data_IF_475085782098
#
_entry.id   IF_475085782098
#
_cell.length_a   1.000
_cell.length_b   1.000
_cell.length_c   1.000
_cell.angle_alpha   90.00
_cell.angle_beta   90.00
_cell.angle_gamma   90.00
#
_symmetry.space_group_name_H-M   'P 1'
#
loop_
_entity.id
_entity.type
_entity.pdbx_description
1 polymer ?
#
# COMPACT_ATOMS: atom_id res chain seq x y z
N UNK A 1 16.53 15.58 30.78
CA UNK A 1 17.11 15.87 29.72
C UNK A 1 18.21 15.06 28.61
N UNK A 2 18.86 15.04 27.61
CA UNK A 2 19.18 14.42 26.74
C UNK A 2 20.49 13.52 27.75
N UNK A 3 20.09 12.15 28.15
CA UNK A 3 21.42 11.55 28.84
C UNK A 3 21.09 11.96 30.43
N UNK A 4 19.87 12.23 30.72
CA UNK A 4 19.43 11.86 32.05
C UNK A 4 19.04 10.83 32.48
N UNK A 5 18.31 10.07 33.68
CA UNK A 5 17.83 8.74 33.78
C UNK A 5 16.42 8.91 32.82
N UNK A 6 15.80 9.40 33.32
CA UNK A 6 14.54 10.06 32.76
C UNK A 6 14.43 9.63 31.29
N UNK A 7 15.50 10.14 30.51
CA UNK A 7 15.73 9.61 28.94
C UNK A 7 15.96 8.49 28.82
N UNK A 8 17.02 7.62 29.61
CA UNK A 8 17.45 6.17 29.37
C UNK A 8 16.02 5.44 29.86
N UNK A 9 15.65 5.75 30.73
CA UNK A 9 14.38 5.14 31.28
C UNK A 9 13.15 4.87 29.73
N UNK A 10 12.94 6.37 29.30
CA UNK A 10 12.17 6.48 28.47
C UNK A 10 12.25 5.49 26.88
N UNK A 11 14.13 5.93 26.88
CA UNK A 11 14.63 4.82 25.63
C UNK A 11 14.32 3.75 25.76
N UNK A 12 14.17 3.11 27.02
CA UNK A 12 14.00 1.41 27.32
C UNK A 12 12.96 1.06 26.94
N UNK A 13 11.71 2.22 27.70
CA UNK A 13 10.47 2.03 27.11
C UNK A 13 9.72 1.97 26.00
N UNK A 14 10.18 2.88 25.05
CA UNK A 14 10.35 3.22 23.90
C UNK A 14 10.72 1.56 23.21
N UNK A 15 12.02 1.15 23.22
CA UNK A 15 12.12 -0.22 22.67
C UNK A 15 11.30 -1.36 23.09
N UNK A 16 10.86 -1.46 24.21
CA UNK A 16 9.83 -2.42 24.68
C UNK A 16 8.21 -2.49 23.86
N UNK A 17 7.94 -1.49 23.50
CA UNK A 17 6.70 -1.05 23.03
C UNK A 17 7.00 -1.18 21.92
N UNK A 18 8.06 -0.77 21.15
CA UNK A 18 8.79 -1.37 19.43
C UNK A 18 8.60 -2.88 19.40
N UNK A 19 9.06 -3.68 20.32
CA UNK A 19 9.55 -4.78 20.23
C UNK A 19 7.72 -5.63 20.70
N UNK A 20 6.85 -5.30 21.06
CA UNK A 20 5.71 -4.99 21.41
C UNK A 20 4.94 -5.23 20.16
N UNK A 21 4.81 -3.89 19.83
CA UNK A 21 4.35 -3.71 18.24
C UNK A 21 4.51 -4.40 17.06
N UNK A 22 6.03 -5.21 16.87
CA UNK A 22 6.62 -5.81 16.22
C UNK A 22 6.30 -7.08 16.07
N UNK A 23 5.56 -7.90 17.53
CA UNK A 23 5.06 -8.73 17.59
C UNK A 23 3.66 -9.14 17.58
N UNK A 24 2.69 -7.79 18.29
CA UNK A 24 1.65 -8.17 18.01
C UNK A 24 0.56 -7.29 17.03
N UNK A 25 1.55 -6.32 16.54
CA UNK A 25 0.88 -5.22 15.23
C UNK A 25 1.72 -5.25 13.99
N UNK A 26 2.34 -6.55 13.45
CA UNK A 26 3.04 -6.20 12.33
C UNK A 26 2.78 -5.42 11.25
N UNK A 27 3.58 -4.55 10.60
CA UNK A 27 3.59 -3.52 10.36
C UNK A 27 3.31 -4.14 8.50
N UNK A 28 2.15 -4.37 8.20
CA UNK A 28 1.91 -4.93 6.83
C UNK A 28 2.19 -4.48 5.67
N UNK A 29 2.36 -5.53 4.77
CA UNK A 29 3.32 -4.53 3.39
C UNK A 29 2.05 -3.94 2.95
N UNK A 30 2.15 -2.50 2.36
CA UNK A 30 0.75 -1.67 1.67
C UNK A 30 -0.14 -2.17 0.67
N UNK A 31 -1.34 -2.20 1.24
CA UNK A 31 -1.97 -2.63 0.04
C UNK A 31 -2.05 -1.89 -1.05
N UNK A 32 -1.57 -2.47 -2.04
CA UNK A 32 -1.35 -2.60 -3.64
C UNK A 32 -2.98 -1.64 -3.97
N UNK A 33 -3.92 -2.06 -3.87
CA UNK A 33 -5.43 -1.04 -3.96
C UNK A 33 -5.32 0.15 -3.81
N UNK A 34 -5.13 -0.01 -2.00
CA UNK A 34 -5.07 1.35 -1.38
C UNK A 34 -4.18 2.48 -2.08
N UNK A 35 -2.93 1.89 -2.40
CA UNK A 35 -1.58 2.58 -2.91
C UNK A 35 -2.12 3.19 -4.17
N UNK A 36 -2.35 2.34 -4.96
CA UNK A 36 -3.67 2.89 -6.47
C UNK A 36 -3.98 4.19 -6.45
N UNK A 37 -5.47 4.10 -4.89
CA UNK A 37 -6.56 4.60 -4.77
C UNK A 37 -5.80 6.30 -4.56
N UNK A 38 -4.67 5.93 -4.01
CA UNK A 38 -4.15 7.31 -2.69
C UNK A 38 -3.70 7.79 -4.13
N UNK A 39 -2.59 7.35 -5.21
CA UNK A 39 -2.06 7.61 -6.10
C UNK A 39 -3.23 8.21 -6.71
N UNK A 40 -3.98 7.69 -7.25
CA UNK A 40 -5.39 8.41 -8.33
C UNK A 40 -5.38 9.34 -7.49
N UNK A 41 -6.08 9.65 -5.73
CA UNK A 41 -6.44 10.88 -5.62
C UNK A 41 -5.02 12.30 -5.89
N UNK A 42 -3.90 11.96 -5.26
CA UNK A 42 -2.79 12.55 -5.33
C UNK A 42 -2.53 13.17 -6.82
N UNK A 43 -3.12 12.57 -7.97
CA UNK A 43 -2.71 12.94 -9.87
C UNK A 43 -4.29 13.33 -9.79
N UNK A 44 -4.83 13.72 -9.06
CA UNK A 44 -6.55 13.81 -9.30
C UNK A 44 -7.44 13.02 -10.73
N UNK A 45 -6.98 11.45 -10.56
CA UNK A 45 -7.31 10.54 -11.78
C UNK A 45 -8.49 10.06 -11.37
N UNK A 46 -9.47 9.94 -12.08
CA UNK A 46 -11.07 8.98 -12.17
C UNK A 46 -10.28 7.37 -12.63
N UNK A 47 -11.31 6.83 -12.01
CA UNK A 47 -11.28 5.14 -12.46
C UNK A 47 -11.15 5.09 -14.22
N UNK A 48 -11.74 6.18 -14.85
CA UNK A 48 -11.90 6.02 -16.61
C UNK A 48 -10.10 6.10 -16.87
N UNK A 49 -9.39 6.94 -16.58
CA UNK A 49 -8.41 7.25 -16.40
C UNK A 49 -7.09 6.54 -16.39
N UNK A 50 -7.46 5.22 -15.90
CA UNK A 50 -7.06 4.04 -15.94
C UNK A 50 -7.23 2.42 -16.65
N UNK A 51 -8.13 2.93 -17.59
CA UNK A 51 -8.57 2.20 -18.83
C UNK A 51 -7.17 1.55 -19.34
N UNK A 52 -6.46 2.71 -19.84
CA UNK A 52 -5.45 2.49 -20.63
C UNK A 52 -3.88 1.47 -19.98
N UNK A 53 -4.35 1.74 -18.62
CA UNK A 53 -3.95 0.70 -18.08
C UNK A 53 -3.67 -0.67 -17.77
N UNK A 54 -4.98 -1.12 -17.32
CA UNK A 54 -6.00 -1.89 -16.78
C UNK A 54 -6.68 -3.16 -17.65
N UNK A 55 -7.29 -2.49 -18.39
CA UNK A 55 -7.98 -2.81 -19.69
C UNK A 55 -9.02 -1.95 -20.01
N UNK A 56 -10.10 -2.53 -19.39
CA UNK A 56 -11.56 -1.67 -19.34
C UNK A 56 -12.15 -1.00 -18.19
N UNK A 57 -12.93 -0.43 -18.76
CA UNK A 57 -13.94 -0.09 -17.17
C UNK A 57 -14.58 -0.43 -16.18
N UNK A 58 -14.93 -1.61 -16.78
CA UNK A 58 -15.32 -3.04 -15.92
C UNK A 58 -14.24 -3.77 -15.32
N UNK A 59 -13.19 -3.95 -15.79
CA UNK A 59 -11.73 -4.16 -15.19
C UNK A 59 -11.06 -3.13 -14.42
N UNK A 60 -10.92 -2.15 -14.68
CA UNK A 60 -10.78 -1.20 -13.58
C UNK A 60 -11.84 -1.38 -12.07
N UNK A 61 -12.67 -1.14 -12.60
CA UNK A 61 -13.98 -1.45 -11.40
C UNK A 61 -13.72 -2.57 -10.83
N UNK A 62 -13.38 -3.26 -11.25
CA UNK A 62 -13.38 -5.01 -10.40
C UNK A 62 -11.97 -5.16 -9.36
N UNK A 63 -11.13 -4.72 -10.48
CA UNK A 63 -9.54 -4.36 -9.57
C UNK A 63 -9.74 -3.27 -8.31
N UNK A 64 -10.29 -2.22 -8.47
CA UNK A 64 -10.26 -1.20 -7.51
C UNK A 64 -10.99 -1.80 -6.06
N UNK A 65 -11.97 -2.29 -6.32
CA UNK A 65 -13.47 -3.14 -5.81
C UNK A 65 -12.34 -4.61 -5.18
N UNK A 66 -11.39 -5.16 -5.59
CA UNK A 66 -10.70 -6.13 -5.18
C UNK A 66 -11.43 -7.61 -5.76
N UNK A 67 -12.58 -7.20 -6.75
CA UNK A 67 -13.48 -8.83 -7.34
C UNK A 67 -12.10 -9.29 -8.62
N UNK A 68 -11.18 -8.97 -8.60
CA UNK A 68 -9.73 -9.39 -9.43
C UNK A 68 -8.49 -9.06 -8.90
N UNK A 69 -7.35 -9.79 -9.01
CA UNK A 69 -6.20 -9.93 -8.92
C UNK A 69 -5.54 -8.83 -9.96
N UNK A 70 -4.23 -8.35 -9.51
CA UNK A 70 -3.18 -7.68 -10.79
C UNK A 70 -2.97 -8.62 -11.22
N UNK A 71 -2.49 -8.36 -12.90
CA UNK A 71 -1.92 -9.65 -13.09
C UNK A 71 -0.22 -8.53 -13.52
N UNK A 72 0.10 -9.74 -13.71
CA UNK A 72 1.71 -9.09 -13.57
C UNK A 72 1.70 -7.73 -14.82
N UNK A 73 0.75 -7.51 -16.08
CA UNK A 73 0.83 -6.99 -17.48
C UNK A 73 0.43 -5.46 -16.40
N UNK A 74 -0.61 -5.82 -15.98
CA UNK A 74 -1.68 -4.18 -14.91
C UNK A 74 -0.25 -3.54 -14.22
N UNK A 75 0.15 -4.22 -13.71
CA UNK A 75 1.05 -4.24 -12.39
C UNK A 75 2.53 -3.45 -13.34
N UNK A 76 3.17 -3.72 -14.63
CA UNK A 76 3.84 -2.79 -15.05
C UNK A 76 3.57 -1.86 -16.25
N UNK A 77 1.76 -1.89 -16.31
CA UNK A 77 1.62 -0.56 -17.11
C UNK A 77 0.97 0.25 -15.27
N UNK A 78 0.36 -0.10 -14.48
CA UNK A 78 0.33 0.85 -13.41
C UNK A 78 1.55 1.54 -12.75
N UNK A 79 2.83 1.01 -12.50
CA UNK A 79 4.09 1.30 -12.46
C UNK A 79 4.50 2.46 -12.93
N UNK A 80 4.05 2.49 -14.84
CA UNK A 80 4.48 3.34 -15.51
C UNK A 80 3.52 4.84 -15.31
N UNK A 81 2.45 4.43 -15.46
CA UNK A 81 1.08 5.16 -15.14
C UNK A 81 1.13 5.95 -14.30
N UNK A 82 1.47 5.57 -12.98
CA UNK A 82 1.42 6.18 -11.43
C UNK A 82 2.60 6.63 -11.03
N UNK A 83 3.49 6.27 -11.71
CA UNK A 83 4.72 6.20 -10.93
C UNK A 83 5.04 5.64 -9.74
N UNK A 84 4.85 4.53 -9.57
CA UNK A 84 4.74 3.62 -8.25
C UNK A 84 5.56 2.40 -8.33
N UNK A 85 6.58 1.99 -7.42
CA UNK A 85 7.43 0.86 -7.37
C UNK A 85 6.45 -0.20 -7.22
N UNK A 86 7.04 -1.57 -8.77
CA UNK A 86 6.58 -2.28 -8.77
C UNK A 86 6.47 -3.33 -7.60
N UNK A 87 7.24 -3.51 -6.68
CA UNK A 87 7.42 -4.04 -4.84
C UNK A 87 6.16 -3.82 -4.20
N UNK A 88 5.82 -2.87 -4.41
CA UNK A 88 4.71 -2.21 -3.92
C UNK A 88 2.83 -3.09 -4.46
N UNK A 89 3.14 -3.07 -5.65
CA UNK A 89 2.10 -3.26 -6.39
C UNK A 89 1.98 -5.24 -6.82
N UNK A 90 3.22 -5.55 -6.20
CA UNK A 90 3.01 -7.30 -6.39
C UNK A 90 2.51 -7.63 -5.10
N UNK A 91 2.21 -7.41 -4.11
CA UNK A 91 2.47 -7.88 -2.96
C UNK A 91 0.37 -8.25 -3.15
N UNK A 92 0.53 -9.64 -2.21
CA UNK A 92 -0.85 -9.95 -2.14
C UNK A 92 -1.94 -9.47 -1.59
N UNK A 93 -2.90 -9.62 -2.06
CA UNK A 93 -4.36 -8.74 -1.08
C UNK A 93 -5.58 -9.41 -1.42
N UNK A 94 -5.95 -9.74 0.08
CA UNK A 94 -7.38 -10.32 -0.28
C UNK A 94 -8.56 -9.53 -1.40
N UNK A 95 -9.44 -10.83 -1.97
CA UNK A 95 -10.00 -10.34 -2.58
C UNK A 95 -11.69 -9.89 -1.98
N UNK A 96 -12.34 -9.10 -2.44
CA UNK A 96 -13.65 -8.67 -1.80
C UNK A 96 -14.65 -10.03 -1.79
N UNK A 97 -15.44 -10.88 -0.54
CA UNK A 97 -16.49 -11.67 -1.15
C UNK A 97 -17.17 -11.32 -1.22
#
# INVERSE_FOLDING_TARGET
>A
PIGSMESDEADILGLLVDEYEKKHYPIEAPDPIEAIKIRMEELQLRQVDLVDAIGSKSRVSEVLNRKRKLTVEMIRNLTRRLNLSSDLLINDYQLAS
#
